data_IF_034358610615
#
_entry.id   IF_034358610615
#
_cell.length_a   1.000
_cell.length_b   1.000
_cell.length_c   1.000
_cell.angle_alpha   90.00
_cell.angle_beta   90.00
_cell.angle_gamma   90.00
#
_symmetry.space_group_name_H-M   'P 1'
#
loop_
_entity.id
_entity.type
_entity.pdbx_description
1 polymer ?
#
# COMPACT_ATOMS: atom_id res chain seq x y z
N UNK A 1 -33.23 12.22 1.67
CA UNK A 1 -34.71 11.36 1.02
C UNK A 1 -35.21 10.47 1.62
N UNK A 2 -36.43 10.56 2.39
CA UNK A 2 -37.19 10.52 3.35
C UNK A 2 -37.00 9.08 3.01
N UNK A 3 -36.52 8.09 3.92
CA UNK A 3 -36.41 6.30 3.74
C UNK A 3 -38.13 5.91 4.55
N UNK A 4 -39.43 6.38 3.89
CA UNK A 4 -41.01 5.54 3.99
C UNK A 4 -40.77 4.70 4.27
N UNK A 5 -40.66 4.02 5.84
CA UNK A 5 -40.31 3.04 5.94
C UNK A 5 -41.41 1.66 5.82
N UNK A 6 -41.91 1.26 4.82
CA UNK A 6 -43.24 -0.03 4.45
C UNK A 6 -43.11 -0.77 5.10
N UNK A 7 -43.32 -1.12 6.19
CA UNK A 7 -43.90 -2.48 7.20
C UNK A 7 -45.66 -2.84 6.41
N UNK A 8 -45.98 -3.96 6.84
CA UNK A 8 -47.10 -4.40 6.60
C UNK A 8 -48.08 -3.56 7.33
N UNK A 9 -49.05 -3.26 6.39
CA UNK A 9 -50.36 -2.69 6.67
C UNK A 9 -50.69 -3.37 7.64
N UNK A 10 -51.62 -3.33 8.56
CA UNK A 10 -52.53 -3.98 9.36
C UNK A 10 -53.67 -3.95 9.81
N UNK A 11 -54.85 -3.07 8.83
CA UNK A 11 -56.43 -2.97 8.76
C UNK A 11 -57.09 -2.91 7.24
N UNK A 12 -55.99 -2.97 6.57
CA UNK A 12 -57.10 -3.33 5.44
C UNK A 12 -56.41 -4.42 4.50
N UNK A 13 -57.38 -5.16 4.00
CA UNK A 13 -56.78 -6.56 2.95
C UNK A 13 -56.51 -6.21 1.89
N UNK A 14 -57.19 -5.86 1.34
CA UNK A 14 -56.20 -5.05 -0.13
C UNK A 14 -55.23 -4.28 -0.53
N UNK A 15 -54.71 -3.56 0.47
CA UNK A 15 -53.22 -3.07 0.87
C UNK A 15 -52.61 -4.23 1.47
N UNK A 16 -53.22 -4.93 2.12
CA UNK A 16 -52.20 -6.28 2.70
C UNK A 16 -51.26 -6.68 1.37
N UNK A 17 -52.74 -7.37 0.42
CA UNK A 17 -52.29 -8.20 -0.13
C UNK A 17 -51.35 -7.28 -1.75
N UNK A 18 -52.14 -5.98 -1.65
CA UNK A 18 -50.46 -5.46 -3.17
C UNK A 18 -49.27 -5.16 -1.87
N UNK A 19 -48.64 -5.01 -0.84
CA UNK A 19 -47.79 -5.14 -0.22
C UNK A 19 -47.01 -6.45 -0.44
N UNK A 20 -48.00 -7.54 0.17
CA UNK A 20 -47.67 -9.00 -0.13
C UNK A 20 -46.84 -9.21 -1.97
N UNK A 21 -47.75 -8.70 -2.32
CA UNK A 21 -47.48 -8.48 -4.40
C UNK A 21 -46.22 -8.10 -4.42
N UNK A 22 -45.90 -7.02 -3.97
CA UNK A 22 -44.79 -6.15 -4.08
C UNK A 22 -43.61 -6.80 -3.23
N UNK A 23 -44.13 -6.90 -2.19
CA UNK A 23 -42.82 -7.83 -1.17
C UNK A 23 -42.25 -8.72 -1.66
N UNK A 24 -43.00 -9.97 -2.25
CA UNK A 24 -42.65 -10.77 -3.60
C UNK A 24 -41.91 -10.68 -4.62
N UNK A 25 -42.00 -9.70 -5.07
CA UNK A 25 -41.51 -9.61 -6.18
C UNK A 25 -40.16 -8.98 -5.60
N UNK A 26 -40.03 -7.77 -4.75
CA UNK A 26 -38.40 -7.57 -4.19
C UNK A 26 -37.77 -8.94 -3.63
N UNK A 27 -38.50 -9.86 -2.67
CA UNK A 27 -37.43 -11.05 -2.55
C UNK A 27 -36.88 -12.05 -3.99
N UNK A 28 -38.15 -11.96 -4.96
CA UNK A 28 -37.44 -12.44 -5.97
C UNK A 28 -36.33 -11.68 -6.77
N UNK A 29 -36.36 -10.27 -6.62
CA UNK A 29 -35.01 -9.66 -7.41
C UNK A 29 -34.15 -9.30 -6.32
N UNK A 30 -34.23 -9.61 -5.08
CA UNK A 30 -33.12 -9.41 -4.79
C UNK A 30 -31.87 -10.96 -4.19
N UNK A 31 -32.59 -12.47 -4.03
CA UNK A 31 -32.45 -13.27 -4.64
C UNK A 31 -31.74 -13.99 -5.96
N UNK A 32 -32.37 -13.32 -7.24
CA UNK A 32 -31.91 -13.47 -8.60
C UNK A 32 -30.82 -12.82 -8.37
N UNK A 33 -30.12 -11.59 -7.65
CA UNK A 33 -29.00 -10.59 -8.04
C UNK A 33 -27.95 -11.01 -6.87
N UNK A 34 -28.17 -12.43 -6.75
CA UNK A 34 -27.15 -12.64 -5.07
C UNK A 34 -26.74 -14.01 -6.51
N UNK A 35 -24.77 -14.51 -5.98
CA UNK A 35 -24.42 -15.56 -5.91
C UNK A 35 -25.10 -16.19 -5.20
N UNK A 36 -24.67 -17.82 -5.18
CA UNK A 36 -24.90 -18.86 -4.30
C UNK A 36 -24.50 -18.71 -2.67
N UNK A 37 -23.34 -17.91 -2.71
CA UNK A 37 -22.88 -17.80 -1.26
C UNK A 37 -23.48 -16.87 -0.82
N UNK A 38 -23.83 -15.40 -1.20
CA UNK A 38 -25.10 -14.73 -0.29
C UNK A 38 -26.19 -14.81 -0.03
N UNK A 39 -26.93 -15.73 -1.36
CA UNK A 39 -27.87 -16.31 -1.23
C UNK A 39 -28.30 -17.18 -0.06
N UNK A 40 -27.36 -17.98 0.57
CA UNK A 40 -27.13 -18.75 1.47
C UNK A 40 -27.98 -17.85 3.19
N UNK A 41 -27.19 -16.80 3.08
CA UNK A 41 -27.57 -16.01 4.11
C UNK A 41 -29.20 -15.48 4.47
N UNK A 42 -29.53 -15.07 3.02
CA UNK A 42 -31.16 -14.68 3.17
C UNK A 42 -32.18 -15.84 3.39
N UNK A 43 -31.60 -17.05 3.53
CA UNK A 43 -32.76 -17.83 3.20
C UNK A 43 -33.41 -18.50 4.10
N UNK A 44 -33.28 -18.02 5.26
CA UNK A 44 -34.66 -17.29 6.44
C UNK A 44 -35.06 -16.31 6.56
N UNK A 45 -34.89 -15.44 5.45
CA UNK A 45 -35.73 -14.44 5.89
C UNK A 45 -36.99 -14.27 5.07
N UNK A 46 -37.91 -13.55 5.98
CA UNK A 46 -39.32 -14.03 5.81
C UNK A 46 -39.72 -12.48 4.59
N UNK A 47 -39.04 -11.52 4.93
CA UNK A 47 -39.70 -10.38 3.80
C UNK A 47 -38.44 -10.04 3.16
N UNK A 48 -38.50 -9.13 2.35
CA UNK A 48 -37.47 -7.90 1.55
C UNK A 48 -36.62 -7.08 2.31
N UNK A 49 -37.55 -7.00 3.15
CA UNK A 49 -36.73 -5.52 4.12
C UNK A 49 -35.57 -6.69 5.08
N UNK A 50 -36.06 -7.58 5.92
CA UNK A 50 -35.17 -8.63 6.28
C UNK A 50 -33.78 -8.85 5.18
N UNK A 51 -34.28 -9.55 3.94
CA UNK A 51 -33.43 -10.05 2.99
C UNK A 51 -32.22 -8.51 2.96
N UNK A 52 -32.61 -7.22 2.52
CA UNK A 52 -31.90 -6.08 1.99
C UNK A 52 -30.84 -5.91 3.51
N UNK A 53 -31.89 -6.23 4.86
CA UNK A 53 -31.00 -5.48 5.80
C UNK A 53 -29.81 -6.56 6.14
N UNK A 54 -30.10 -8.12 6.02
CA UNK A 54 -28.97 -9.24 5.75
C UNK A 54 -28.19 -8.87 4.76
N UNK A 55 -28.49 -8.70 3.63
CA UNK A 55 -27.13 -8.19 2.78
C UNK A 55 -26.43 -7.02 3.14
N UNK A 56 -27.11 -5.68 3.50
CA UNK A 56 -26.58 -4.78 4.22
C UNK A 56 -25.54 -4.96 5.64
N UNK A 57 -25.77 -5.56 5.86
CA UNK A 57 -24.91 -6.06 7.31
C UNK A 57 -23.68 -6.90 7.03
N UNK A 58 -24.31 -7.68 6.64
CA UNK A 58 -23.11 -8.66 5.30
C UNK A 58 -21.80 -7.95 4.57
N UNK A 59 -22.40 -7.22 3.84
CA UNK A 59 -21.28 -6.09 3.22
C UNK A 59 -20.95 -4.97 4.18
N UNK A 60 -21.11 -4.52 5.16
CA UNK A 60 -20.78 -3.45 5.95
C UNK A 60 -19.52 -4.51 6.92
N UNK A 61 -20.00 -5.69 7.64
CA UNK A 61 -19.12 -6.47 8.21
C UNK A 61 -17.85 -7.42 7.52
N UNK A 62 -17.81 -7.09 5.93
CA UNK A 62 -17.28 -7.03 5.55
C UNK A 62 -16.50 -5.73 5.20
N UNK A 63 -16.55 -5.05 4.85
CA UNK A 63 -15.98 -3.77 5.02
C UNK A 63 -15.39 -3.15 6.20
N UNK A 64 -16.14 -3.47 7.45
CA UNK A 64 -15.10 -3.53 8.62
C UNK A 64 -14.12 -4.31 9.14
N UNK A 65 -14.52 -5.52 8.74
CA UNK A 65 -13.23 -6.70 8.53
C UNK A 65 -12.13 -6.14 7.78
N UNK A 66 -12.72 -5.85 6.62
CA UNK A 66 -11.18 -5.25 5.67
C UNK A 66 -10.41 -3.91 6.16
N UNK A 67 -11.38 -2.98 6.75
CA UNK A 67 -10.85 -1.56 7.29
C UNK A 67 -10.02 -2.24 8.62
N UNK A 68 -10.27 -3.05 9.25
CA UNK A 68 -9.12 -3.99 10.05
C UNK A 68 -8.08 -4.12 9.91
N UNK A 69 -8.42 -4.86 8.76
CA UNK A 69 -6.98 -5.96 8.19
C UNK A 69 -6.29 -4.88 7.85
N UNK A 70 -6.43 -4.06 7.28
CA UNK A 70 -5.46 -2.75 6.23
C UNK A 70 -5.00 -1.89 7.32
N UNK A 71 -5.54 -1.74 8.48
CA UNK A 71 -5.33 -0.95 9.49
C UNK A 71 -4.11 -1.85 10.28
N UNK A 72 -4.08 -2.97 10.06
CA UNK A 72 -3.09 -3.83 10.99
C UNK A 72 -2.07 -4.27 10.18
N UNK A 73 -2.06 -4.25 9.22
CA UNK A 73 -0.84 -4.17 7.92
C UNK A 73 -0.19 -2.69 8.23
N UNK A 74 -0.54 -1.63 8.14
CA UNK A 74 -0.08 -0.29 7.76
C UNK A 74 0.52 -0.47 9.49
N UNK A 75 0.07 -1.16 10.36
CA UNK A 75 0.56 -0.82 11.42
C UNK A 75 2.28 -1.45 11.95
N UNK A 76 1.58 -2.50 11.40
CA UNK A 76 2.59 -3.97 11.45
C UNK A 76 3.59 -3.71 10.24
N UNK A 77 3.33 -3.10 9.33
CA UNK A 77 4.51 -2.81 8.42
C UNK A 77 6.18 -1.95 8.90
N UNK A 78 6.79 -2.85 8.55
CA UNK A 78 8.35 -2.11 8.61
C UNK A 78 9.45 -2.39 7.95
N UNK A 79 10.37 -1.56 7.77
CA UNK A 79 11.52 -2.21 7.04
C UNK A 79 11.84 -3.57 7.02
N UNK A 80 12.56 -4.22 6.37
CA UNK A 80 12.79 -5.33 5.82
C UNK A 80 14.53 -5.76 5.68
N UNK A 81 15.03 -6.57 5.86
CA UNK A 81 16.13 -6.49 5.73
C UNK A 81 16.55 -6.99 3.81
N UNK A 82 16.87 -6.09 3.35
CA UNK A 82 17.41 -5.98 2.13
C UNK A 82 16.35 -5.11 0.97
N UNK A 83 15.79 -4.39 1.87
CA UNK A 83 14.67 -3.14 1.40
C UNK A 83 15.65 -2.12 1.44
N UNK A 84 15.23 -1.38 0.13
CA UNK A 84 15.98 0.08 0.20
C UNK A 84 14.86 0.96 0.17
N UNK A 85 15.25 2.74 0.36
CA UNK A 85 14.10 3.24 0.11
C UNK A 85 12.84 3.26 -0.86
N UNK A 86 13.23 3.57 -2.10
CA UNK A 86 12.42 2.85 -2.94
C UNK A 86 11.28 2.01 -2.71
N UNK A 87 11.85 0.91 -2.48
CA UNK A 87 10.93 -0.62 -2.05
C UNK A 87 10.07 -0.16 -0.88
N UNK A 88 10.90 0.23 0.23
CA UNK A 88 10.03 1.05 1.19
C UNK A 88 8.79 1.60 1.07
N UNK A 89 9.03 2.69 0.74
CA UNK A 89 7.72 3.98 0.12
C UNK A 89 7.12 3.24 -1.01
N UNK A 90 7.34 2.52 -1.44
CA UNK A 90 6.23 1.76 -2.59
C UNK A 90 4.97 0.90 -1.94
N UNK A 91 5.91 0.16 -1.02
CA UNK A 91 5.38 -0.81 -0.37
C UNK A 91 4.23 -0.31 0.37
N UNK A 92 4.68 1.03 1.27
CA UNK A 92 3.93 1.64 2.53
C UNK A 92 2.79 2.41 1.34
N UNK A 93 2.88 2.70 0.40
CA UNK A 93 2.20 3.72 -0.55
C UNK A 93 0.89 2.82 -1.22
N UNK A 94 1.10 1.37 -0.96
CA UNK A 94 0.24 0.35 -1.50
C UNK A 94 -0.72 0.28 -0.86
N UNK A 95 -0.03 0.32 0.47
CA UNK A 95 -1.35 0.21 1.87
C UNK A 95 -1.69 1.47 1.96
N UNK A 96 -1.53 2.70 1.83
CA UNK A 96 -2.01 3.53 2.04
C UNK A 96 -3.21 3.71 1.06
N UNK A 97 -2.73 3.42 -0.02
CA UNK A 97 -3.58 3.07 -1.28
C UNK A 97 -5.11 2.48 -1.10
N UNK A 98 -4.71 1.25 -0.13
CA UNK A 98 -5.68 0.46 0.27
C UNK A 98 -6.46 0.89 1.28
N UNK A 99 -5.76 1.72 2.17
CA UNK A 99 -6.72 2.71 3.27
C UNK A 99 -7.38 3.75 2.79
N UNK A 100 -7.02 3.99 1.65
CA UNK A 100 -7.75 5.44 1.09
C UNK A 100 -9.14 4.99 0.47
N UNK A 101 -8.99 3.84 -0.70
CA UNK A 101 -10.02 3.19 -1.13
C UNK A 101 -11.48 2.35 -0.14
N UNK A 102 -10.89 2.31 0.97
CA UNK A 102 -11.85 1.97 1.79
C UNK A 102 -12.61 2.98 2.71
N UNK A 103 -12.10 4.10 2.53
CA UNK A 103 -12.60 5.58 2.89
C UNK A 103 -11.63 5.60 4.60
N UNK A 104 -10.69 5.27 4.63
CA UNK A 104 -9.72 5.64 5.90
C UNK A 104 -8.83 6.37 5.34
N UNK A 105 -9.21 7.83 5.72
CA UNK A 105 -8.21 9.16 5.60
C UNK A 105 -6.87 9.06 6.67
N UNK A 106 -6.00 9.16 5.75
CA UNK A 106 -4.73 9.36 6.54
C UNK A 106 -4.18 10.51 6.29
N UNK A 107 -4.05 11.39 7.53
CA UNK A 107 -3.19 12.97 7.04
C UNK A 107 -1.97 12.32 7.17
N UNK A 108 -0.96 12.99 6.25
CA UNK A 108 0.43 12.60 6.36
C UNK A 108 1.47 13.14 7.06
N UNK A 109 0.84 13.60 8.02
CA UNK A 109 1.68 13.44 9.38
C UNK A 109 1.96 11.95 9.82
N UNK A 110 0.68 11.43 9.55
CA UNK A 110 0.72 9.95 10.14
C UNK A 110 1.82 8.84 9.35
N UNK A 111 1.45 9.35 8.05
CA UNK A 111 2.88 8.81 6.81
C UNK A 111 3.84 9.07 7.28
N UNK A 112 4.45 10.02 6.82
CA UNK A 112 5.70 10.53 7.50
C UNK A 112 6.52 10.31 8.73
N UNK A 113 5.40 10.25 9.74
CA UNK A 113 5.87 9.79 10.95
C UNK A 113 6.04 8.50 11.21
N UNK A 114 4.91 7.37 10.48
CA UNK A 114 5.52 6.13 10.32
C UNK A 114 6.84 5.71 9.50
N UNK A 115 6.51 6.51 8.58
CA UNK A 115 8.30 6.22 7.68
C UNK A 115 9.59 6.65 8.89
N UNK A 116 9.48 7.70 9.27
CA UNK A 116 10.74 8.04 9.91
C UNK A 116 10.79 7.00 10.83
N UNK A 117 9.75 6.42 11.67
CA UNK A 117 9.95 5.64 12.83
C UNK A 117 10.38 4.31 12.12
N UNK A 118 10.13 3.50 10.73
CA UNK A 118 10.65 2.43 10.53
C UNK A 118 11.49 2.65 9.76
N UNK A 119 12.37 3.06 9.74
CA UNK A 119 14.11 3.81 9.41
C UNK A 119 15.37 2.68 10.04
N UNK A 120 15.52 1.76 9.52
CA UNK A 120 16.73 1.27 9.86
C UNK A 120 17.73 1.97 10.61
N UNK A 121 18.76 1.43 11.53
CA UNK A 121 19.53 2.33 11.95
C UNK A 121 20.43 2.93 11.38
N UNK A 122 20.95 2.72 10.35
CA UNK A 122 22.17 3.12 8.92
C UNK A 122 21.59 4.97 8.80
N UNK A 123 19.90 5.16 9.03
CA UNK A 123 19.48 6.25 9.29
C UNK A 123 19.61 7.12 10.06
N UNK A 124 20.21 6.87 11.46
CA UNK A 124 20.14 7.55 12.55
C UNK A 124 20.28 8.82 12.53
N UNK A 125 21.61 9.37 11.87
CA UNK A 125 22.14 10.66 11.61
C UNK A 125 21.01 11.16 10.92
N UNK A 126 20.03 11.04 9.57
CA UNK A 126 19.59 11.44 8.83
C UNK A 126 17.79 11.81 9.65
N UNK A 127 17.64 10.67 11.00
CA UNK A 127 16.90 10.95 11.37
C UNK A 127 16.62 12.08 12.72
N UNK A 128 18.23 11.89 13.26
CA UNK A 128 18.50 13.25 14.20
C UNK A 128 18.75 14.51 13.59
N UNK A 129 18.55 14.80 12.11
CA UNK A 129 18.96 15.70 11.66
C UNK A 129 17.60 16.53 11.30
N UNK A 130 16.41 15.54 10.97
CA UNK A 130 15.22 15.16 10.58
C UNK A 130 14.47 15.97 11.57
N UNK A 131 14.84 15.43 12.85
CA UNK A 131 14.30 16.12 14.45
C UNK A 131 14.30 17.41 14.77
N UNK A 132 15.81 17.80 13.91
CA UNK A 132 15.90 19.43 14.30
C UNK A 132 15.87 20.33 13.34
N UNK A 133 15.89 19.66 12.01
CA UNK A 133 14.91 20.72 10.95
C UNK A 133 13.91 20.46 10.37
N UNK A 134 12.76 19.44 10.63
CA UNK A 134 11.53 19.06 10.55
C UNK A 134 10.71 20.71 10.34
N UNK A 135 10.13 21.12 8.56
CA UNK A 135 9.54 21.97 8.19
C UNK A 135 8.16 21.61 8.92
N UNK A 136 7.06 23.23 9.24
CA UNK A 136 5.47 23.10 9.71
C UNK A 136 4.94 22.18 8.89
N UNK A 137 5.32 22.25 7.40
CA UNK A 137 4.41 21.66 6.54
C UNK A 137 5.37 20.78 5.70
N UNK A 138 5.92 19.83 5.79
CA UNK A 138 6.07 18.62 5.42
C UNK A 138 5.21 17.38 4.43
N UNK A 139 5.54 17.16 2.98
CA UNK A 139 5.08 16.73 2.19
C UNK A 139 6.18 15.46 2.03
N UNK A 140 5.26 14.24 2.31
CA UNK A 140 5.68 12.80 1.65
C UNK A 140 7.01 12.63 0.41
N UNK A 141 6.31 13.50 -0.07
CA UNK A 141 7.13 13.99 -1.34
C UNK A 141 8.95 14.27 -1.15
N UNK A 142 8.29 15.28 -0.16
CA UNK A 142 10.07 16.01 0.11
C UNK A 142 10.65 14.99 0.96
N UNK A 143 10.04 14.72 2.25
CA UNK A 143 10.90 13.44 2.88
C UNK A 143 11.71 12.16 1.64
N UNK A 144 11.05 11.48 0.83
CA UNK A 144 11.31 10.54 0.33
C UNK A 144 12.70 10.96 -0.76
N UNK A 145 12.42 12.28 -1.01
CA UNK A 145 13.49 12.80 -1.70
C UNK A 145 14.78 13.07 -1.06
N UNK A 146 14.51 13.43 0.05
CA UNK A 146 15.83 13.64 1.10
C UNK A 146 16.23 12.20 1.90
N UNK A 147 15.48 11.27 1.55
CA UNK A 147 15.85 9.84 1.86
C UNK A 147 16.64 9.13 1.33
N UNK A 148 16.14 9.42 -0.07
CA UNK A 148 17.19 8.90 -1.26
C UNK A 148 18.73 9.74 -1.91
N UNK A 149 18.35 10.64 -1.39
CA UNK A 149 19.91 11.62 -1.60
C UNK A 149 20.46 11.08 0.04
N UNK A 150 20.21 10.93 1.03
CA UNK A 150 20.74 10.06 2.12
C UNK A 150 21.28 8.54 1.84
N UNK A 151 20.68 7.81 1.07
CA UNK A 151 20.95 6.36 0.85
C UNK A 151 21.87 6.45 -0.59
N UNK A 152 21.90 7.40 -1.32
CA UNK A 152 22.65 7.34 -1.88
C UNK A 152 24.18 7.58 -1.51
N UNK A 153 24.59 8.72 -1.06
CA UNK A 153 25.21 9.67 0.25
C UNK A 153 26.25 8.67 0.84
N UNK A 154 25.68 7.37 1.46
CA UNK A 154 25.92 6.26 2.27
C UNK A 154 26.75 5.57 1.11
N UNK A 155 25.82 4.75 -0.19
CA UNK A 155 26.48 3.84 -0.76
C UNK A 155 27.97 4.69 -1.62
N UNK A 156 28.18 6.42 -1.64
CA UNK A 156 29.14 6.46 -2.35
C UNK A 156 30.04 6.42 -1.20
N UNK A 157 29.82 6.84 0.33
CA UNK A 157 30.93 6.62 1.27
C UNK A 157 31.28 5.21 1.69
N UNK A 158 30.45 4.03 1.22
CA UNK A 158 30.87 2.48 1.61
C UNK A 158 31.75 1.97 0.17
N UNK A 159 31.48 2.64 -0.98
CA UNK A 159 32.23 2.07 -2.09
C UNK A 159 33.65 2.75 -1.71
N UNK A 160 33.72 4.30 -0.80
CA UNK A 160 35.10 4.92 -0.96
C UNK A 160 35.95 4.08 0.39
N UNK A 161 35.43 3.73 1.55
CA UNK A 161 36.01 2.77 2.51
C UNK A 161 36.80 1.25 2.03
N UNK A 162 35.91 0.99 0.91
CA UNK A 162 36.21 -0.44 -0.03
C UNK A 162 37.79 -0.12 -0.03
N UNK A 163 37.80 1.01 -1.09
CA UNK A 163 38.98 1.36 -1.80
C UNK A 163 40.10 2.19 -1.35
N UNK A 164 39.60 2.70 0.18
CA UNK A 164 41.27 3.06 0.76
C UNK A 164 41.68 2.21 1.80
N UNK A 165 40.56 0.28 2.14
CA UNK A 165 40.84 -0.84 2.75
C UNK A 165 41.92 -1.53 1.42
N UNK A 166 41.35 -1.77 0.59
CA UNK A 166 42.25 -1.77 -0.46
C UNK A 166 43.62 -1.64 -0.31
N UNK A 167 43.26 -0.29 -0.57
CA UNK A 167 44.58 0.62 -0.62
C UNK A 167 45.93 0.55 0.30
N UNK A 168 45.24 -0.01 2.11
CA UNK A 168 46.21 -0.31 2.69
C UNK A 168 46.54 -1.48 2.98
N UNK A 169 45.96 -2.68 1.92
CA UNK A 169 46.50 -4.07 1.78
C UNK A 169 47.30 -3.80 0.58
N UNK A 170 47.62 -3.37 -0.49
CA UNK A 170 48.02 -3.22 -1.24
C UNK A 170 49.48 -2.91 -1.36
N UNK A 171 50.33 -2.48 0.17
CA UNK A 171 51.26 -2.72 -0.17
C UNK A 171 52.21 -4.02 0.18
N UNK A 172 51.16 -5.01 0.26
CA UNK A 172 51.99 -6.83 -0.38
C UNK A 172 51.30 -6.95 -1.95
N UNK A 173 52.04 -7.14 -2.65
CA UNK A 173 51.62 -8.23 -4.09
C UNK A 173 51.31 -7.22 -4.94
N UNK A 174 51.25 -6.89 -6.05
CA UNK A 174 51.55 -7.29 -7.23
C UNK A 174 50.74 -7.50 -7.96
N UNK A 175 49.27 -8.17 -7.51
CA UNK A 175 47.94 -8.45 -8.05
C UNK A 175 46.91 -7.87 -8.89
N UNK A 176 46.62 -6.60 -8.08
CA UNK A 176 46.06 -5.70 -9.10
C UNK A 176 45.86 -4.96 -10.74
N UNK A 177 47.54 -5.44 -11.16
CA UNK A 177 47.10 -4.26 -12.34
C UNK A 177 46.08 -5.55 -13.52
N UNK A 178 45.77 -6.75 -13.45
CA UNK A 178 45.57 -7.67 -14.06
C UNK A 178 43.62 -7.48 -14.42
N UNK A 179 42.87 -6.98 -13.24
CA UNK A 179 41.87 -6.91 -13.45
C UNK A 179 41.14 -5.70 -14.01
N UNK A 180 41.84 -4.32 -13.88
CA UNK A 180 41.58 -3.16 -14.72
C UNK A 180 41.91 -3.38 -16.65
N UNK A 181 42.80 -4.55 -17.00
CA UNK A 181 42.92 -4.55 -18.14
C UNK A 181 41.56 -5.19 -18.76
N UNK A 182 40.63 -5.77 -17.98
CA UNK A 182 39.61 -6.65 -18.57
C UNK A 182 38.76 -6.04 -18.45
N UNK A 183 38.49 -5.03 -17.53
CA UNK A 183 36.94 -4.18 -17.46
C UNK A 183 37.23 -3.20 -18.73
N UNK A 184 38.27 -2.75 -18.90
CA UNK A 184 38.46 -1.69 -19.67
C UNK A 184 38.85 -1.93 -21.18
N UNK A 185 38.81 -3.83 -21.96
CA UNK A 185 39.26 -3.80 -23.19
C UNK A 185 37.27 -4.16 -23.67
N UNK A 186 36.36 -4.43 -22.36
CA UNK A 186 35.16 -4.89 -22.90
C UNK A 186 34.19 -4.06 -23.31
N UNK A 187 34.75 -2.21 -23.42
CA UNK A 187 33.90 -1.37 -23.71
C UNK A 187 34.41 -0.41 -25.52
N UNK A 188 35.39 -1.12 -25.24
CA UNK A 188 35.81 -0.68 -27.25
C UNK A 188 35.75 -1.27 -27.95
N UNK A 189 35.15 -2.56 -28.08
CA UNK A 189 34.29 -3.35 -29.52
C UNK A 189 33.32 -2.15 -30.38
N UNK A 190 32.63 -1.78 -29.89
CA UNK A 190 31.24 -0.89 -30.18
C UNK A 190 31.67 0.14 -30.84
N UNK A 191 32.92 0.75 -31.64
CA UNK A 191 33.29 2.36 -32.48
C UNK A 191 33.80 1.71 -32.76
N UNK A 192 33.87 0.89 -34.23
CA UNK A 192 34.04 1.42 -35.42
C UNK A 192 33.80 0.07 -36.83
N UNK A 193 32.48 0.57 -37.70
CA UNK A 193 32.12 -0.42 -38.65
C UNK A 193 31.02 0.41 -39.49
N UNK A 194 31.15 1.23 -40.51
CA UNK A 194 31.53 1.17 -41.62
C UNK A 194 31.51 2.64 -42.64
N UNK A 195 32.60 3.34 -42.70
CA UNK A 195 31.92 4.31 -44.07
C UNK A 195 33.37 4.34 -45.04
N UNK A 196 32.08 3.11 -46.41
CA UNK A 196 32.89 3.04 -47.63
C UNK A 196 31.87 2.72 -48.52
N UNK A 197 31.30 3.04 -49.40
CA UNK A 197 30.97 3.31 -50.93
C UNK A 197 30.72 4.30 -51.38
#
# INVERSE_FOLDING_TARGET
>A
MLSAERICPQKDESEIKAWKKRDALARCIISRSLDDFHHAFIRSCKTSKEMMNCIVRIKEQATVSSKLLVSSEFHAYTWKPGMNVASFIAGLNVIVNKMQSLQIELDDEIIIGKVIQCLPSDFDSFRQSWRLSAPKTVTLSDLTSQLLACESDQLCRSMQAVSIGEALTADSFEVCLLFVDVVCNLESTETTCTRKR
#
